data_IF_649748194828
#
_entry.id   IF_649748194828
#
_cell.length_a   1.000
_cell.length_b   1.000
_cell.length_c   1.000
_cell.angle_alpha   90.00
_cell.angle_beta   90.00
_cell.angle_gamma   90.00
#
_symmetry.space_group_name_H-M   'P 1'
#
loop_
_entity.id
_entity.type
_entity.pdbx_description
1 polymer ?
#
# COMPACT_ATOMS: atom_id res chain seq x y z
N UNK A 1 20.69 32.41 38.16
CA UNK A 1 20.14 31.08 37.77
C UNK A 1 18.72 30.76 37.49
N UNK A 2 18.82 30.88 38.86
CA UNK A 2 16.95 29.99 39.24
C UNK A 2 16.04 30.93 38.13
N UNK A 3 16.01 31.97 38.21
CA UNK A 3 15.13 32.66 37.37
C UNK A 3 15.46 32.73 35.62
N UNK A 4 16.38 32.36 35.43
CA UNK A 4 16.41 31.95 33.51
C UNK A 4 15.76 30.44 33.59
N UNK A 5 16.18 29.69 34.72
CA UNK A 5 15.76 28.42 34.73
C UNK A 5 14.09 27.99 34.60
N UNK A 6 13.55 29.29 35.62
CA UNK A 6 11.66 29.44 35.57
C UNK A 6 11.54 29.81 34.39
N UNK A 7 11.92 30.79 33.94
CA UNK A 7 11.83 31.87 32.76
C UNK A 7 11.73 30.66 31.24
N UNK A 8 12.75 29.42 31.22
CA UNK A 8 12.93 28.10 30.34
C UNK A 8 11.94 27.08 31.27
N UNK A 9 11.72 27.10 32.21
CA UNK A 9 10.59 25.68 32.30
C UNK A 9 9.18 26.05 31.74
N UNK A 10 9.25 27.47 31.83
CA UNK A 10 7.76 28.20 31.38
C UNK A 10 7.88 28.44 30.16
N UNK A 11 8.72 28.39 29.10
CA UNK A 11 8.21 28.50 27.81
C UNK A 11 9.10 27.12 27.22
N UNK A 12 9.65 26.50 27.83
CA UNK A 12 9.87 24.87 27.30
C UNK A 12 8.50 24.27 27.67
N UNK A 13 7.52 23.14 26.96
CA UNK A 13 6.64 22.79 27.28
C UNK A 13 6.98 21.34 27.34
N UNK A 14 8.13 21.22 27.05
CA UNK A 14 8.53 19.99 27.07
C UNK A 14 9.18 19.37 28.53
N UNK A 15 8.41 18.84 29.22
CA UNK A 15 8.70 18.15 30.67
C UNK A 15 10.21 17.63 30.82
N UNK A 16 11.22 17.60 31.54
CA UNK A 16 12.67 17.06 31.82
C UNK A 16 12.63 15.27 31.08
N UNK A 17 11.48 14.41 31.51
CA UNK A 17 11.71 13.39 30.62
C UNK A 17 11.54 12.85 29.16
N UNK A 18 10.67 14.06 28.51
CA UNK A 18 10.73 14.18 27.35
C UNK A 18 11.85 14.72 26.72
N UNK A 19 12.88 15.49 27.07
CA UNK A 19 13.84 15.97 26.68
C UNK A 19 15.28 15.52 27.19
N UNK A 20 14.92 14.19 28.36
CA UNK A 20 15.89 12.92 28.61
C UNK A 20 15.52 11.94 27.33
N UNK A 21 14.32 11.87 26.74
CA UNK A 21 14.27 10.67 25.73
C UNK A 21 14.99 11.56 24.38
N UNK A 22 14.54 12.56 24.31
CA UNK A 22 15.18 13.43 22.80
C UNK A 22 16.92 13.26 23.25
N UNK A 23 17.23 13.38 24.22
CA UNK A 23 18.70 13.50 24.60
C UNK A 23 19.09 11.92 23.71
N UNK A 24 18.60 10.80 24.47
CA UNK A 24 18.49 9.48 24.06
C UNK A 24 18.39 8.74 23.01
N UNK A 25 18.06 9.73 21.86
CA UNK A 25 17.80 9.19 20.87
C UNK A 25 16.17 8.24 20.33
N UNK A 26 15.46 8.41 21.71
CA UNK A 26 14.34 7.92 22.23
C UNK A 26 13.29 8.46 21.07
N UNK A 27 12.69 7.70 19.83
CA UNK A 27 11.71 8.17 19.31
C UNK A 27 10.25 8.63 19.89
N UNK A 28 9.66 9.76 19.54
CA UNK A 28 8.16 10.03 20.49
C UNK A 28 7.15 9.49 20.31
N UNK A 29 7.06 8.14 19.41
CA UNK A 29 5.97 7.77 19.32
C UNK A 29 5.64 6.31 19.40
N UNK A 30 5.04 5.09 19.48
CA UNK A 30 4.78 4.01 19.86
C UNK A 30 4.03 3.63 18.39
N UNK A 31 4.53 2.80 17.22
CA UNK A 31 3.71 2.43 16.25
C UNK A 31 3.68 1.22 15.76
N UNK A 32 3.13 0.57 16.12
CA UNK A 32 3.06 -0.81 16.10
C UNK A 32 3.01 -1.00 14.65
N UNK A 33 2.36 -0.46 13.70
CA UNK A 33 2.13 -0.45 12.16
C UNK A 33 2.68 0.67 11.80
N UNK A 34 3.07 0.68 10.21
CA UNK A 34 3.19 1.79 9.65
C UNK A 34 2.01 1.84 8.54
N UNK A 35 1.62 2.54 8.40
CA UNK A 35 0.41 2.72 7.57
C UNK A 35 0.48 3.63 5.89
N UNK A 36 0.32 2.84 5.01
CA UNK A 36 0.99 3.88 3.36
C UNK A 36 -0.03 4.16 2.64
N UNK A 37 -0.48 4.98 2.05
CA UNK A 37 -1.52 5.97 1.46
C UNK A 37 -1.33 4.79 0.12
N UNK A 38 -2.78 4.12 -0.13
CA UNK A 38 -3.21 3.28 -1.06
C UNK A 38 -4.55 3.65 -1.55
N UNK A 39 -4.45 4.29 -2.58
CA UNK A 39 -5.24 4.87 -4.06
C UNK A 39 -6.40 3.39 -4.76
N UNK A 40 -6.85 2.99 -3.43
CA UNK A 40 -7.35 1.55 -4.25
C UNK A 40 -8.15 1.56 -5.34
N UNK A 41 -8.66 2.73 -5.87
CA UNK A 41 -9.56 2.56 -6.90
C UNK A 41 -9.09 2.78 -8.05
N UNK A 42 -7.78 3.44 -8.21
CA UNK A 42 -7.22 3.34 -9.44
C UNK A 42 -6.61 2.15 -10.17
N UNK A 43 -6.50 1.16 -8.83
CA UNK A 43 -5.86 0.00 -9.59
C UNK A 43 -7.28 -0.78 -9.99
N UNK A 44 -7.91 -0.93 -9.41
CA UNK A 44 -9.51 -1.48 -10.28
C UNK A 44 -10.13 -1.18 -11.07
N UNK A 45 -9.74 0.13 -11.40
CA UNK A 45 -10.25 1.15 -12.83
C UNK A 45 -8.88 0.16 -13.92
N UNK A 46 -7.92 0.13 -13.61
CA UNK A 46 -7.08 -0.58 -14.58
C UNK A 46 -7.07 -1.60 -15.05
N UNK A 47 -7.63 -2.73 -14.13
CA UNK A 47 -8.12 -3.55 -14.55
C UNK A 47 -9.64 -4.08 -14.65
N UNK A 48 -10.36 -3.01 -14.80
CA UNK A 48 -11.72 -3.59 -15.35
C UNK A 48 -11.52 -2.18 -17.21
N UNK A 49 -10.59 -1.44 -17.19
CA UNK A 49 -10.51 -1.00 -18.47
C UNK A 49 -10.21 -2.11 -19.87
N UNK A 50 -9.68 -3.08 -19.71
CA UNK A 50 -9.66 -4.25 -20.14
C UNK A 50 -11.11 -4.65 -21.06
N UNK A 51 -12.06 -4.31 -20.05
CA UNK A 51 -13.54 -4.61 -20.01
C UNK A 51 -14.37 -4.15 -20.31
N UNK A 52 -13.98 -2.62 -20.06
CA UNK A 52 -15.10 -1.22 -20.23
C UNK A 52 -14.05 -0.19 -20.46
N UNK A 53 -14.37 -0.10 -21.81
CA UNK A 53 -13.21 0.83 -22.66
C UNK A 53 -14.44 2.04 -22.13
N UNK A 54 -15.10 2.41 -21.85
CA UNK A 54 -15.91 3.75 -22.27
C UNK A 54 -15.99 3.79 -20.70
N UNK A 55 -15.67 2.91 -19.48
CA UNK A 55 -15.85 3.21 -17.65
C UNK A 55 -14.33 4.30 -17.62
N UNK A 56 -13.91 4.64 -18.50
CA UNK A 56 -12.04 5.49 -18.35
C UNK A 56 -12.53 6.71 -18.20
N UNK A 57 -13.74 7.28 -18.08
CA UNK A 57 -13.78 8.87 -17.94
C UNK A 57 -13.52 9.10 -16.41
N UNK A 58 -13.88 8.14 -15.57
CA UNK A 58 -13.09 8.30 -14.27
C UNK A 58 -11.99 9.36 -13.95
N UNK A 59 -12.20 9.90 -12.64
CA UNK A 59 -10.72 10.63 -12.23
C UNK A 59 -9.73 9.91 -11.83
N UNK A 60 -9.31 9.63 -13.02
CA UNK A 60 -7.77 9.03 -13.08
C UNK A 60 -6.82 9.78 -13.11
N UNK A 61 -6.00 10.63 -12.03
CA UNK A 61 -5.37 11.55 -11.42
C UNK A 61 -4.23 10.73 -12.03
N UNK A 62 -3.43 11.25 -13.55
CA UNK A 62 -2.13 10.75 -13.74
C UNK A 62 -1.01 11.79 -13.30
N UNK A 63 0.50 11.82 -13.00
CA UNK A 63 1.36 12.76 -12.93
C UNK A 63 2.16 12.89 -14.55
N UNK A 64 1.86 13.77 -15.01
CA UNK A 64 2.68 14.22 -16.55
C UNK A 64 4.12 14.54 -16.28
N UNK A 65 5.03 13.68 -16.91
CA UNK A 65 6.35 13.47 -16.86
C UNK A 65 6.86 13.72 -18.23
N UNK A 66 7.79 14.76 -18.07
CA UNK A 66 8.50 15.28 -19.88
C UNK A 66 9.67 14.29 -20.11
N UNK A 67 9.32 13.13 -20.83
CA UNK A 67 10.58 12.40 -21.31
C UNK A 67 10.89 12.64 -22.85
N UNK A 68 11.88 12.71 -23.37
CA UNK A 68 12.73 13.61 -24.26
C UNK A 68 11.51 14.17 -25.26
N UNK A 69 11.22 15.59 -24.66
CA UNK A 69 9.97 16.00 -25.39
C UNK A 69 8.89 15.84 -25.51
N UNK A 70 8.60 14.48 -25.19
CA UNK A 70 7.23 14.12 -25.61
C UNK A 70 6.86 13.66 -23.41
N UNK A 71 5.38 14.34 -23.50
CA UNK A 71 4.72 14.22 -22.15
C UNK A 71 4.40 12.57 -22.07
N UNK A 72 4.60 12.12 -21.12
CA UNK A 72 3.86 11.09 -20.35
C UNK A 72 3.58 11.12 -19.10
N UNK A 73 1.78 10.42 -19.51
CA UNK A 73 1.25 10.13 -17.82
C UNK A 73 1.71 8.91 -17.00
N UNK A 74 2.18 9.61 -16.06
CA UNK A 74 2.67 8.15 -14.96
C UNK A 74 1.22 7.94 -14.18
N UNK A 75 0.56 6.96 -14.01
CA UNK A 75 -0.41 6.37 -13.17
C UNK A 75 0.55 5.52 -12.35
N UNK A 76 -0.26 5.59 -10.66
CA UNK A 76 0.28 4.69 -9.94
C UNK A 76 0.29 3.46 -10.13
N UNK A 77 -0.57 2.92 -11.13
CA UNK A 77 -0.81 1.31 -11.16
C UNK A 77 0.21 0.70 -12.04
N UNK A 78 1.42 1.66 -12.25
CA UNK A 78 2.18 1.08 -13.32
C UNK A 78 3.26 0.38 -12.75
N UNK A 79 3.56 0.91 -11.38
CA UNK A 79 4.89 -0.10 -10.70
C UNK A 79 4.43 -1.08 -10.23
N UNK A 80 3.28 -1.53 -10.05
CA UNK A 80 2.81 -3.08 -10.56
C UNK A 80 2.60 -3.75 -10.93
N UNK A 81 1.91 -3.19 -11.93
CA UNK A 81 1.61 -3.62 -13.53
C UNK A 81 2.87 -4.13 -14.34
N UNK A 82 3.99 -3.48 -14.30
CA UNK A 82 5.33 -3.54 -15.10
C UNK A 82 6.13 -4.21 -13.82
N UNK A 83 5.87 -5.05 -13.05
CA UNK A 83 6.91 -5.33 -11.70
C UNK A 83 7.63 -6.77 -12.01
N UNK A 84 8.85 -6.89 -11.64
CA UNK A 84 9.87 -8.28 -12.53
C UNK A 84 8.74 -9.71 -12.53
N UNK A 85 8.96 -10.35 -13.68
CA UNK A 85 8.35 -11.74 -14.01
C UNK A 85 8.90 -12.87 -12.56
N UNK A 86 9.97 -12.58 -11.85
CA UNK A 86 10.35 -12.91 -10.78
C UNK A 86 9.63 -13.83 -10.05
N UNK A 87 8.23 -13.11 -9.80
CA UNK A 87 7.69 -13.11 -8.66
C UNK A 87 6.34 -12.86 -8.83
N UNK A 88 5.78 -13.42 -10.29
CA UNK A 88 4.18 -13.09 -11.06
C UNK A 88 3.24 -13.62 -10.47
N UNK A 89 3.37 -14.04 -9.05
CA UNK A 89 2.44 -14.98 -8.32
C UNK A 89 1.92 -13.83 -7.18
N UNK A 90 2.70 -12.75 -6.99
CA UNK A 90 1.99 -11.69 -6.23
C UNK A 90 0.75 -10.88 -6.00
N UNK A 91 -0.13 -10.39 -5.57
CA UNK A 91 -1.39 -10.13 -5.15
C UNK A 91 -1.15 -8.06 -4.85
N UNK A 92 -1.56 -7.65 -5.64
CA UNK A 92 -2.06 -6.47 -5.56
C UNK A 92 -1.56 -5.84 -3.55
N UNK A 93 -2.57 -6.40 -3.11
CA UNK A 93 -2.42 -5.96 -0.91
C UNK A 93 -1.27 -6.24 -0.86
N UNK A 94 -0.34 -7.67 -0.74
CA UNK A 94 0.78 -8.18 -0.75
C UNK A 94 2.10 -7.05 -1.17
N UNK A 95 1.60 -6.83 -2.26
CA UNK A 95 2.73 -5.48 -2.72
C UNK A 95 3.13 -4.50 -2.40
N UNK A 96 1.65 -4.25 -1.91
CA UNK A 96 1.62 -2.27 -1.78
C UNK A 96 2.57 -2.59 -0.20
N UNK A 97 2.48 -3.67 0.66
CA UNK A 97 3.21 -3.71 2.25
C UNK A 97 4.65 -3.96 2.14
N UNK A 98 5.03 -4.54 1.03
CA UNK A 98 6.35 -5.79 0.68
C UNK A 98 7.36 -4.54 -0.26
N UNK A 99 6.73 -3.41 -0.92
CA UNK A 99 7.01 -2.76 -2.29
C UNK A 99 7.19 -1.39 -2.14
N UNK A 100 8.16 -0.46 -2.17
CA UNK A 100 7.82 0.88 -2.56
C UNK A 100 8.87 1.56 -3.53
N UNK A 101 8.63 2.22 -4.16
CA UNK A 101 9.51 2.85 -5.78
C UNK A 101 10.42 3.83 -4.88
N UNK A 102 11.61 3.54 -5.62
CA UNK A 102 13.17 4.20 -4.98
C UNK A 102 13.71 4.82 -6.57
N UNK A 103 14.45 5.79 -6.35
CA UNK A 103 15.61 6.27 -7.08
C UNK A 103 16.34 5.67 -7.39
N UNK A 104 16.64 4.97 -8.29
CA UNK A 104 18.32 4.14 -8.67
C UNK A 104 19.58 5.02 -8.23
N UNK A 105 20.40 5.25 -7.17
CA UNK A 105 21.83 5.99 -7.24
C UNK A 105 22.45 6.04 -7.76
N UNK A 106 23.32 6.77 -8.89
CA UNK A 106 23.90 6.81 -9.68
C UNK A 106 25.05 7.00 -8.83
N UNK A 107 26.30 6.18 -8.93
CA UNK A 107 27.11 5.72 -8.41
C UNK A 107 27.50 5.75 -6.75
N UNK A 108 28.11 4.93 -6.46
CA UNK A 108 28.96 4.47 -4.95
C UNK A 108 28.10 4.43 -3.33
N UNK A 109 27.80 2.81 -3.36
CA UNK A 109 27.04 2.89 -2.05
C UNK A 109 27.80 3.83 -0.96
N UNK A 110 26.49 4.39 -1.10
CA UNK A 110 26.15 5.39 0.36
C UNK A 110 24.85 5.64 0.86
N UNK A 111 24.22 4.64 1.88
CA UNK A 111 23.40 4.29 2.82
C UNK A 111 22.80 5.69 3.13
N UNK A 112 21.90 6.96 2.77
CA UNK A 112 21.44 7.82 3.56
C UNK A 112 20.52 7.45 4.46
N UNK A 113 21.21 7.11 6.05
CA UNK A 113 20.66 6.78 7.72
C UNK A 113 20.22 8.11 7.58
N UNK A 114 18.29 8.01 7.37
CA UNK A 114 17.79 9.12 8.20
C UNK A 114 17.00 8.51 8.87
N UNK A 115 17.04 7.23 9.69
CA UNK A 115 16.03 6.52 10.79
C UNK A 115 16.66 5.38 11.04
N UNK A 116 18.09 5.23 10.84
CA UNK A 116 19.26 4.43 11.69
C UNK A 116 19.42 4.80 13.05
N UNK A 117 18.65 5.39 13.65
CA UNK A 117 18.71 4.97 15.36
C UNK A 117 17.62 3.68 15.95
N UNK A 118 18.53 2.53 16.34
CA UNK A 118 18.54 1.60 17.67
C UNK A 118 18.27 0.31 17.17
N UNK A 119 19.79 -0.51 16.79
CA UNK A 119 20.32 -1.50 16.67
C UNK A 119 20.47 -1.79 18.14
N UNK A 120 19.38 -2.44 18.33
CA UNK A 120 19.36 -3.80 19.69
C UNK A 120 19.66 -4.80 18.91
N UNK A 121 20.99 -5.44 18.98
CA UNK A 121 21.02 -6.77 18.02
C UNK A 121 20.75 -7.77 19.18
N UNK A 122 19.20 -8.04 18.19
CA UNK A 122 18.82 -9.38 18.48
C UNK A 122 19.58 -10.59 17.39
N UNK A 123 19.93 -11.60 18.10
CA UNK A 123 21.00 -12.69 17.51
C UNK A 123 19.98 -13.37 16.19
N UNK A 124 21.01 -13.85 15.62
CA UNK A 124 20.50 -14.78 14.09
C UNK A 124 19.47 -15.05 14.84
N UNK A 125 18.65 -15.49 14.00
CA UNK A 125 18.15 -17.09 13.41
C UNK A 125 17.83 -17.03 11.84
N UNK A 126 18.34 -18.27 11.09
CA UNK A 126 18.93 -18.64 9.87
C UNK A 126 17.33 -18.63 9.11
N UNK A 127 17.00 -17.89 8.06
CA UNK A 127 16.59 -18.06 6.44
C UNK A 127 16.41 -17.12 6.53
N UNK A 128 16.87 -15.56 6.46
CA UNK A 128 16.48 -14.77 4.77
C UNK A 128 17.24 -14.92 4.07
N UNK A 129 17.11 -14.58 2.81
CA UNK A 129 17.70 -15.03 1.76
C UNK A 129 18.00 -13.76 1.30
N UNK A 130 19.08 -13.98 1.07
CA UNK A 130 20.63 -12.78 0.89
C UNK A 130 19.82 -11.88 -0.37
N UNK A 131 18.77 -10.50 0.15
CA UNK A 131 18.69 -9.53 -1.00
C UNK A 131 19.39 -8.91 -1.50
N UNK A 132 19.78 -9.15 -2.95
CA UNK A 132 20.93 -8.32 -3.79
C UNK A 132 20.78 -8.37 -5.01
N UNK A 133 19.38 -8.76 -5.54
CA UNK A 133 18.87 -9.13 -6.70
C UNK A 133 18.54 -7.84 -6.95
N UNK A 134 18.79 -7.17 -7.77
CA UNK A 134 18.22 -5.11 -7.52
C UNK A 134 17.10 -5.59 -8.90
N UNK A 135 15.76 -5.86 -8.31
CA UNK A 135 14.73 -6.12 -8.64
C UNK A 135 14.54 -4.83 -9.75
N UNK A 136 14.10 -4.96 -11.09
CA UNK A 136 14.01 -4.23 -11.94
C UNK A 136 12.59 -3.79 -12.27
N UNK A 137 11.87 -3.04 -13.18
CA UNK A 137 10.51 -2.82 -13.53
C UNK A 137 10.68 -3.22 -14.67
N UNK A 138 9.98 -3.74 -15.88
CA UNK A 138 9.95 -4.51 -17.22
C UNK A 138 9.52 -3.91 -18.08
N UNK A 139 9.54 -3.73 -19.27
CA UNK A 139 9.94 -2.53 -20.43
C UNK A 139 8.44 -2.12 -20.32
N UNK A 140 8.37 -0.76 -20.95
CA UNK A 140 6.92 -0.06 -20.81
C UNK A 140 6.92 0.40 -19.63
N UNK A 141 7.08 0.65 -18.74
CA UNK A 141 7.05 1.26 -17.23
C UNK A 141 8.06 2.62 -17.55
N UNK A 142 7.24 3.92 -17.39
CA UNK A 142 8.08 5.11 -17.85
C UNK A 142 8.77 5.78 -17.19
N UNK A 143 9.55 4.68 -15.85
CA UNK A 143 10.47 5.07 -15.02
C UNK A 143 11.26 3.93 -14.67
N UNK A 144 11.42 2.80 -15.96
CA UNK A 144 11.84 1.78 -15.17
C UNK A 144 13.79 2.13 -15.55
N UNK A 145 13.70 3.06 -16.05
CA UNK A 145 15.78 3.44 -16.35
C UNK A 145 15.84 4.06 -15.10
N UNK A 146 15.40 4.96 -14.22
CA UNK A 146 15.02 5.89 -13.51
C UNK A 146 15.10 5.75 -11.77
N UNK A 147 14.14 4.36 -11.73
CA UNK A 147 13.57 3.86 -10.51
C UNK A 147 13.65 2.40 -10.80
N UNK A 148 13.44 1.82 -9.66
CA UNK A 148 13.04 0.08 -9.51
C UNK A 148 12.22 -0.03 -7.74
N UNK A 149 11.33 -0.81 -8.00
CA UNK A 149 11.10 -0.99 -6.36
C UNK A 149 12.02 -2.02 -5.66
N UNK A 150 11.76 -1.77 -4.32
CA UNK A 150 13.05 -1.91 -3.14
C UNK A 150 11.63 -2.79 -2.13
N UNK A 151 12.20 -3.81 -1.64
CA UNK A 151 11.69 -4.31 -0.22
C UNK A 151 11.59 -3.59 0.88
N UNK A 152 10.64 -3.43 1.24
CA UNK A 152 10.30 -2.83 2.57
C UNK A 152 10.78 -4.04 3.55
N UNK A 153 11.72 -3.05 4.70
CA UNK A 153 12.21 -3.80 5.73
C UNK A 153 10.84 -4.01 6.78
N UNK A 154 10.35 -5.07 7.87
CA UNK A 154 9.60 -5.47 8.47
C UNK A 154 8.17 -5.12 7.64
N UNK A 155 8.01 -5.09 6.30
CA UNK A 155 6.63 -4.85 5.85
C UNK A 155 5.54 -5.69 6.39
N UNK A 156 5.80 -6.83 7.06
CA UNK A 156 4.28 -7.54 8.09
C UNK A 156 3.62 -6.55 9.31
N UNK A 157 4.41 -5.18 9.17
CA UNK A 157 3.57 -4.54 10.24
C UNK A 157 3.34 -3.07 9.26
N UNK A 158 3.44 -3.28 8.15
CA UNK A 158 2.95 -2.50 6.87
C UNK A 158 1.11 -2.63 6.55
N UNK A 159 0.66 -1.92 6.71
CA UNK A 159 -0.99 -1.79 6.52
C UNK A 159 -1.33 -0.82 5.47
N UNK A 160 -1.95 -1.40 3.99
CA UNK A 160 -2.52 -0.33 3.45
C UNK A 160 -3.69 0.51 3.82
N UNK A 161 -3.45 1.73 3.66
CA UNK A 161 -4.74 2.76 4.03
C UNK A 161 -5.71 3.35 3.04
N UNK A 162 -7.08 2.59 2.71
CA UNK A 162 -7.43 3.04 1.55
C UNK A 162 -8.23 3.99 1.49
N UNK A 163 -7.49 4.79 0.60
CA UNK A 163 -7.88 6.24 0.36
C UNK A 163 -8.72 6.55 -0.88
N UNK A 164 -9.66 6.87 -1.07
CA UNK A 164 -11.12 7.26 -2.13
C UNK A 164 -12.45 6.65 -1.56
N UNK A 165 -13.04 6.78 -1.89
CA UNK A 165 -14.48 6.62 -1.89
C UNK A 165 -14.53 4.90 -1.25
N UNK A 166 -15.60 4.67 -0.24
CA UNK A 166 -15.41 3.54 0.65
C UNK A 166 -15.17 2.25 -0.31
N UNK A 167 -14.43 1.20 0.07
CA UNK A 167 -14.62 0.34 -0.51
C UNK A 167 -15.90 -0.58 -0.45
N UNK A 168 -16.30 -0.92 -1.98
CA UNK A 168 -17.39 -1.81 -2.33
C UNK A 168 -17.99 -2.94 -0.98
N UNK A 169 -19.48 -3.11 -0.71
CA UNK A 169 -20.02 -4.21 0.48
C UNK A 169 -20.30 -5.41 -0.40
N UNK A 170 -20.26 -6.63 -0.12
CA UNK A 170 -20.43 -7.81 -0.79
C UNK A 170 -22.71 -7.83 -0.29
N UNK A 171 -22.97 -6.96 0.44
CA UNK A 171 -24.12 -6.96 0.79
C UNK A 171 -24.66 -5.69 -0.19
N UNK A 172 -24.48 -4.98 -0.74
CA UNK A 172 -25.20 -3.80 -1.74
C UNK A 172 -25.17 -4.10 -3.02
N UNK A 173 -26.03 -2.88 -3.90
CA UNK A 173 -26.66 -3.51 -5.02
C UNK A 173 -25.28 -3.81 -6.38
N UNK A 174 -24.11 -3.57 -6.18
CA UNK A 174 -23.01 -3.87 -7.08
C UNK A 174 -22.26 -4.84 -6.80
N UNK A 175 -22.82 -6.20 -6.76
CA UNK A 175 -21.93 -7.13 -6.33
C UNK A 175 -20.64 -7.39 -7.57
N UNK A 176 -20.99 -7.09 -9.08
CA UNK A 176 -19.91 -7.08 -9.84
C UNK A 176 -18.75 -6.14 -9.78
N UNK A 177 -19.11 -4.96 -9.20
CA UNK A 177 -17.83 -4.24 -8.80
C UNK A 177 -17.06 -4.33 -6.96
N UNK A 178 -18.27 -5.24 -6.60
CA UNK A 178 -16.99 -5.80 -5.58
C UNK A 178 -16.65 -7.04 -5.92
N UNK A 179 -17.03 -7.80 -6.50
CA UNK A 179 -16.00 -9.24 -6.84
C UNK A 179 -14.59 -8.96 -8.01
N UNK A 180 -14.74 -8.03 -8.65
CA UNK A 180 -13.88 -6.87 -9.48
C UNK A 180 -12.86 -6.78 -8.58
N UNK A 181 -13.35 -5.57 -7.48
CA UNK A 181 -12.29 -5.03 -6.45
C UNK A 181 -11.86 -6.19 -5.71
N UNK A 182 -12.13 -6.93 -5.23
CA UNK A 182 -11.73 -8.21 -3.95
C UNK A 182 -10.66 -8.85 -5.29
N UNK A 183 -11.27 -9.40 -6.36
CA UNK A 183 -10.14 -10.32 -7.11
C UNK A 183 -9.28 -8.97 -6.95
N UNK A 184 -9.03 -8.17 -7.86
CA UNK A 184 -7.97 -7.08 -7.93
C UNK A 184 -6.94 -6.74 -6.87
N UNK A 185 -7.09 -6.84 -5.93
CA UNK A 185 -6.83 -7.06 -4.35
C UNK A 185 -5.70 -8.37 -4.18
N UNK A 186 -6.32 -9.60 -4.23
CA UNK A 186 -5.83 -10.58 -3.91
C UNK A 186 -5.81 -11.18 -4.97
N UNK A 187 -6.41 -11.06 -6.01
CA UNK A 187 -5.67 -12.23 -7.33
C UNK A 187 -4.76 -11.67 -7.59
N UNK A 188 -3.62 -12.31 -8.04
CA UNK A 188 -2.57 -11.95 -8.83
C UNK A 188 -2.83 -11.26 -10.33
N UNK A 189 -2.30 -10.08 -10.74
CA UNK A 189 -2.61 -9.78 -12.18
C UNK A 189 -1.77 -8.62 -13.18
N UNK A 190 -1.48 -8.74 -13.79
CA UNK A 190 -1.02 -7.56 -14.55
C UNK A 190 -1.58 -7.04 -15.52
N UNK A 191 -2.61 -7.54 -16.41
CA UNK A 191 -3.75 -7.15 -17.25
C UNK A 191 -4.91 -7.48 -16.13
N UNK A 192 -5.80 -6.78 -16.46
CA UNK A 192 -7.95 -7.23 -16.32
C UNK A 192 -7.85 -8.42 -17.21
N UNK A 193 -6.77 -8.60 -18.05
CA UNK A 193 -7.17 -10.55 -18.45
C UNK A 193 -6.69 -11.50 -17.13
N UNK A 194 -6.18 -11.04 -16.21
CA UNK A 194 -5.65 -12.31 -15.42
C UNK A 194 -6.66 -12.48 -14.55
N UNK A 195 -7.60 -11.49 -14.00
CA UNK A 195 -8.38 -11.98 -13.20
C UNK A 195 -9.99 -12.14 -13.46
N UNK A 196 -10.50 -12.17 -14.69
CA UNK A 196 -11.52 -13.01 -15.69
C UNK A 196 -11.35 -13.74 -16.99
N UNK A 197 -11.94 -14.33 -17.45
CA UNK A 197 -12.23 -14.83 -18.61
C UNK A 197 -12.97 -14.04 -19.61
N UNK A 198 -13.04 -14.62 -20.92
CA UNK A 198 -13.84 -13.68 -21.90
C UNK A 198 -15.39 -14.50 -21.88
N UNK A 199 -16.03 -12.94 -21.54
CA UNK A 199 -17.58 -13.72 -21.04
C UNK A 199 -18.02 -14.17 -19.97
N UNK A 200 -17.10 -14.39 -18.88
CA UNK A 200 -17.21 -14.89 -17.49
C UNK A 200 -17.78 -13.70 -16.93
N UNK A 201 -18.31 -13.68 -15.43
CA UNK A 201 -19.05 -12.11 -14.83
C UNK A 201 -18.09 -12.51 -13.91
N UNK A 202 -18.34 -11.01 -13.06
CA UNK A 202 -16.97 -11.31 -12.23
C UNK A 202 -17.53 -11.17 -10.55
N UNK A 203 -18.66 -12.10 -10.57
CA UNK A 203 -19.40 -12.73 -9.39
C UNK A 203 -18.88 -14.44 -10.11
N UNK A 204 -18.66 -15.08 -11.11
CA UNK A 204 -18.16 -16.31 -11.29
C UNK A 204 -16.36 -16.00 -11.02
N UNK A 205 -16.00 -15.41 -11.67
CA UNK A 205 -14.38 -15.39 -11.59
C UNK A 205 -14.02 -15.35 -9.78
N UNK A 206 -15.37 -14.89 -9.61
CA UNK A 206 -14.94 -14.54 -7.95
C UNK A 206 -15.20 -15.74 -6.64
N UNK A 207 -16.19 -16.26 -7.36
CA UNK A 207 -16.61 -17.89 -6.70
C UNK A 207 -16.34 -19.10 -7.50
N UNK A 208 -15.10 -19.04 -8.07
CA UNK A 208 -14.06 -20.04 -9.40
C UNK A 208 -12.76 -19.51 -8.23
N UNK A 209 -12.54 -18.57 -8.32
CA UNK A 209 -11.24 -18.22 -7.24
C UNK A 209 -10.93 -18.58 -5.56
N UNK A 210 -9.87 -19.78 -5.48
CA UNK A 210 -9.74 -20.03 -4.07
C UNK A 210 -8.54 -19.33 -3.46
N UNK A 211 -9.69 -18.08 -2.53
CA UNK A 211 -8.46 -17.56 -1.51
C UNK A 211 -7.91 -18.55 -0.23
N UNK A 212 -6.88 -18.16 -0.43
CA UNK A 212 -6.08 -18.88 1.03
C UNK A 212 -6.58 -18.04 2.14
N UNK A 213 -5.64 -18.49 3.41
CA UNK A 213 -6.32 -18.42 4.79
C UNK A 213 -6.60 -16.97 5.15
N UNK A 214 -4.78 -16.14 4.73
CA UNK A 214 -4.58 -14.75 4.80
C UNK A 214 -5.83 -14.35 4.02
N UNK A 215 -5.91 -14.33 2.89
CA UNK A 215 -6.48 -13.51 1.84
C UNK A 215 -8.32 -13.10 2.40
N UNK A 216 -8.13 -14.24 2.71
CA UNK A 216 -9.58 -14.74 3.66
C UNK A 216 -10.27 -13.93 4.83
N UNK A 217 -9.06 -13.73 5.83
CA UNK A 217 -8.64 -13.32 7.03
C UNK A 217 -8.57 -11.51 6.34
N UNK A 218 -7.86 -10.99 5.66
CA UNK A 218 -7.99 -9.72 5.29
C UNK A 218 -9.15 -8.96 4.28
N UNK A 219 -9.89 -10.17 3.34
CA UNK A 219 -11.10 -9.50 3.28
C UNK A 219 -12.23 -10.00 4.33
N UNK A 220 -12.33 -10.68 5.03
CA UNK A 220 -13.12 -10.58 6.16
C UNK A 220 -13.01 -9.43 7.23
N UNK A 221 -11.98 -9.12 7.57
CA UNK A 221 -11.34 -7.55 8.19
C UNK A 221 -11.82 -6.33 7.29
N UNK A 222 -11.83 -6.45 6.21
CA UNK A 222 -12.49 -5.27 5.65
C UNK A 222 -13.44 -5.11 5.86
N UNK A 223 -14.60 -6.27 5.68
CA UNK A 223 -16.36 -6.14 5.67
C UNK A 223 -16.19 -5.92 7.70
N UNK A 224 -15.89 -6.32 8.78
CA UNK A 224 -16.01 -5.77 9.81
C UNK A 224 -16.30 -4.80 10.20
N UNK A 225 -15.93 -3.55 9.25
CA UNK A 225 -15.44 -2.49 9.77
C UNK A 225 -16.74 -1.88 9.13
N UNK A 226 -17.80 -2.65 8.36
CA UNK A 226 -18.83 -2.14 7.44
C UNK A 226 -20.14 -2.91 8.78
N UNK A 227 -19.70 -4.07 9.07
CA UNK A 227 -20.99 -4.75 10.19
C UNK A 227 -20.70 -3.95 11.39
N UNK A 228 -19.49 -3.46 12.20
CA UNK A 228 -19.58 -2.57 13.34
C UNK A 228 -20.41 -1.07 12.63
N UNK A 229 -20.15 -0.06 12.13
CA UNK A 229 -20.98 1.22 11.24
C UNK A 229 -22.32 0.63 11.39
N UNK A 230 -22.95 -0.64 10.84
CA UNK A 230 -24.24 -1.31 10.96
C UNK A 230 -24.83 -1.01 12.27
N UNK A 231 -24.26 -1.89 12.90
CA UNK A 231 -24.34 -2.22 14.37
C UNK A 231 -24.64 -0.97 14.91
N UNK A 232 -23.91 -0.05 14.96
CA UNK A 232 -24.17 1.06 15.85
C UNK A 232 -25.49 2.68 15.37
N UNK A 233 -25.70 2.22 14.03
CA UNK A 233 -26.46 2.75 13.38
C UNK A 233 -27.85 2.20 13.70
N UNK A 234 -28.00 1.06 13.39
CA UNK A 234 -29.28 -0.16 14.15
C UNK A 234 -29.47 0.20 15.74
N UNK A 235 -28.57 0.16 16.67
CA UNK A 235 -28.31 0.95 17.67
C UNK A 235 -29.54 1.89 18.23
N UNK A 236 -28.78 2.80 17.31
CA UNK A 236 -29.15 4.36 17.33
C UNK A 236 -31.13 4.23 16.93
N UNK A 237 -30.76 3.52 15.50
CA UNK A 237 -32.33 3.76 15.14
C UNK A 237 -33.72 2.85 16.24
N UNK A 238 -32.97 2.06 16.80
CA UNK A 238 -33.87 1.61 18.15
C UNK A 238 -34.31 2.73 19.10
N UNK A 239 -33.47 3.37 18.90
CA UNK A 239 -33.43 4.22 20.92
C UNK A 239 -34.30 5.79 20.15
N UNK A 240 -34.81 6.22 18.97
CA UNK A 240 -35.83 7.22 18.40
C UNK A 240 -36.85 6.22 18.50
#
# INVERSE_FOLDING_TARGET
LTKMVNVLATKLELGSPMICLYLLQNPDHYSSHRFVPFYWKTFVMEARKVWYPQDIQGDNKVVLIKKKGKLIGLSSTYDYTHWPEQHTSMYLYDWICRFTRAAKRSGKQDIPDQYANNTEKLESDQSAPTINTVLRYMEGHPLAQTHAPVATRNWQYVVPNFIGPPLPRPDKEDCEFYCCTILALFKPWRTGKDLKADGESWHEAFENYKFGDMESFYIKNMNLRYECLDARDDFRSQMK
#
